data_IF_976301296762
#
_entry.id   IF_976301296762
#
_cell.length_a   1.000
_cell.length_b   1.000
_cell.length_c   1.000
_cell.angle_alpha   90.00
_cell.angle_beta   90.00
_cell.angle_gamma   90.00
#
_symmetry.space_group_name_H-M   'P 1'
#
loop_
_entity.id
_entity.type
_entity.pdbx_description
1 polymer ?
#
# COMPACT_ATOMS: atom_id res chain seq x y z
N UNK A 1 -39.20 11.77 -37.53
CA UNK A 1 -38.85 13.05 -38.33
C UNK A 1 -40.68 14.35 -38.04
N UNK A 2 -42.08 13.65 -38.50
CA UNK A 2 -43.12 14.73 -37.96
C UNK A 2 -43.22 15.40 -36.75
N UNK A 3 -42.64 14.54 -35.50
CA UNK A 3 -42.53 15.02 -33.93
C UNK A 3 -41.88 16.56 -34.26
N UNK A 4 -40.67 15.98 -34.48
CA UNK A 4 -39.98 17.35 -34.55
C UNK A 4 -40.21 18.97 -35.75
N UNK A 5 -40.80 18.21 -36.35
CA UNK A 5 -41.82 19.47 -37.59
C UNK A 5 -42.88 20.40 -36.67
N UNK A 6 -43.33 19.64 -35.71
CA UNK A 6 -44.64 19.94 -34.95
C UNK A 6 -44.38 20.66 -34.18
N UNK A 7 -42.87 20.11 -33.44
CA UNK A 7 -42.70 21.12 -32.37
C UNK A 7 -41.91 22.25 -33.00
N UNK A 8 -40.99 22.56 -33.91
CA UNK A 8 -40.80 23.87 -34.54
C UNK A 8 -41.97 24.59 -35.17
N UNK A 9 -42.85 23.80 -35.61
CA UNK A 9 -44.24 24.84 -36.12
C UNK A 9 -44.41 25.59 -34.68
N UNK A 10 -44.63 24.97 -34.03
CA UNK A 10 -45.43 25.06 -32.69
C UNK A 10 -44.83 26.52 -31.73
N UNK A 11 -43.61 26.25 -31.89
CA UNK A 11 -42.43 27.67 -31.41
C UNK A 11 -42.32 28.29 -32.27
N UNK A 12 -42.17 28.27 -33.50
CA UNK A 12 -42.29 29.31 -34.39
C UNK A 12 -43.96 30.06 -34.09
N UNK A 13 -44.55 29.48 -34.18
CA UNK A 13 -46.03 30.27 -34.20
C UNK A 13 -46.45 31.01 -32.72
N UNK A 14 -45.68 30.13 -31.64
CA UNK A 14 -45.74 31.06 -30.21
C UNK A 14 -44.88 32.32 -30.19
N UNK A 15 -43.55 31.91 -30.46
CA UNK A 15 -43.01 33.19 -31.32
C UNK A 15 -43.53 34.23 -32.12
N UNK A 16 -43.83 34.37 -32.53
CA UNK A 16 -44.68 35.05 -33.38
C UNK A 16 -45.92 35.69 -32.78
N UNK A 17 -46.61 35.41 -32.34
CA UNK A 17 -47.55 35.38 -31.26
C UNK A 17 -47.03 36.34 -30.36
N UNK A 18 -45.97 35.96 -29.65
CA UNK A 18 -45.35 36.07 -28.22
C UNK A 18 -44.94 37.46 -28.67
N UNK A 19 -43.76 37.79 -30.19
CA UNK A 19 -43.91 39.25 -30.61
C UNK A 19 -44.98 40.26 -30.66
N UNK A 20 -45.77 39.58 -31.18
CA UNK A 20 -46.74 40.45 -31.87
C UNK A 20 -47.62 40.78 -30.61
N UNK A 21 -47.94 39.92 -29.36
CA UNK A 21 -48.14 40.55 -27.90
C UNK A 21 -47.53 41.84 -27.35
N UNK A 22 -46.05 41.19 -27.23
CA UNK A 22 -44.75 42.15 -26.55
C UNK A 22 -44.96 43.71 -27.32
N UNK A 23 -45.29 43.71 -28.66
CA UNK A 23 -44.66 45.25 -29.29
C UNK A 23 -45.92 45.38 -29.14
N UNK A 24 -47.02 45.46 -28.75
CA UNK A 24 -48.10 46.23 -28.51
C UNK A 24 -48.29 47.34 -27.01
N UNK A 25 -47.62 46.87 -25.95
CA UNK A 25 -46.88 47.69 -24.59
C UNK A 25 -45.85 46.92 -24.42
N UNK A 26 -44.88 47.20 -24.59
CA UNK A 26 -43.31 46.74 -24.20
C UNK A 26 -43.20 47.09 -22.42
N UNK A 27 -43.70 46.52 -21.50
CA UNK A 27 -43.75 46.79 -20.20
C UNK A 27 -42.00 46.67 -20.16
N UNK A 28 -41.72 48.62 -19.01
CA UNK A 28 -40.60 48.50 -19.01
C UNK A 28 -39.65 48.01 -17.66
N UNK A 29 -38.65 47.98 -17.49
CA UNK A 29 -38.10 47.41 -16.60
C UNK A 29 -36.39 48.14 -16.33
N UNK A 30 -36.53 49.17 -15.40
CA UNK A 30 -35.48 49.94 -14.73
C UNK A 30 -35.10 49.60 -13.28
N UNK A 31 -33.87 49.16 -14.03
CA UNK A 31 -32.74 48.30 -12.93
C UNK A 31 -31.45 49.84 -12.80
N UNK A 32 -31.91 50.18 -11.41
CA UNK A 32 -31.27 50.82 -10.89
C UNK A 32 -29.91 50.27 -9.65
N UNK A 33 -29.07 50.84 -10.04
CA UNK A 33 -27.57 50.47 -9.18
C UNK A 33 -26.25 51.03 -8.73
N UNK A 34 -26.48 51.94 -7.37
CA UNK A 34 -25.08 52.30 -7.34
C UNK A 34 -24.81 54.04 -7.91
N UNK A 35 -26.31 53.97 -8.29
CA UNK A 35 -26.40 55.82 -9.49
C UNK A 35 -26.24 55.24 -10.74
N UNK A 36 -26.29 54.57 -11.19
CA UNK A 36 -26.70 53.82 -12.52
C UNK A 36 -28.23 53.37 -12.81
N UNK A 37 -28.60 54.00 -13.70
CA UNK A 37 -30.40 53.78 -14.11
C UNK A 37 -30.25 52.80 -15.63
N UNK A 38 -30.96 51.80 -16.11
CA UNK A 38 -30.89 51.12 -16.76
C UNK A 38 -31.89 51.08 -17.40
N UNK A 39 -32.45 51.06 -18.24
CA UNK A 39 -33.92 51.12 -18.57
C UNK A 39 -33.73 49.62 -19.96
N UNK A 40 -34.35 48.90 -19.57
CA UNK A 40 -34.20 48.13 -20.50
C UNK A 40 -36.09 47.30 -20.41
N UNK A 41 -36.38 47.05 -21.70
CA UNK A 41 -37.87 46.18 -22.27
C UNK A 41 -37.56 45.26 -21.68
N UNK A 42 -38.92 44.83 -21.08
CA UNK A 42 -39.32 43.41 -20.65
C UNK A 42 -38.61 41.99 -21.41
N UNK A 43 -39.02 42.11 -22.91
CA UNK A 43 -38.81 41.61 -24.20
C UNK A 43 -37.41 41.37 -23.84
N UNK A 44 -36.07 42.22 -24.16
CA UNK A 44 -35.18 42.60 -24.11
C UNK A 44 -34.17 41.50 -23.10
N UNK A 45 -34.64 41.84 -21.54
CA UNK A 45 -34.51 40.68 -20.66
C UNK A 45 -35.03 39.13 -21.23
N UNK A 46 -35.99 39.19 -21.47
CA UNK A 46 -36.77 37.77 -22.07
C UNK A 46 -35.50 37.11 -22.62
N UNK A 47 -35.46 37.97 -23.77
CA UNK A 47 -34.07 37.25 -24.65
C UNK A 47 -33.69 36.73 -24.43
N UNK A 48 -32.39 37.89 -23.20
CA UNK A 48 -31.00 37.64 -22.96
C UNK A 48 -31.12 36.44 -22.01
N UNK A 49 -32.33 35.96 -21.06
CA UNK A 49 -32.05 34.73 -20.01
C UNK A 49 -32.43 33.89 -20.99
N UNK A 50 -32.65 33.50 -22.38
CA UNK A 50 -33.25 32.31 -23.44
C UNK A 50 -31.36 32.03 -23.98
N UNK A 51 -31.04 33.14 -24.39
CA UNK A 51 -29.57 33.26 -25.52
C UNK A 51 -28.48 32.31 -23.68
N UNK A 52 -28.56 33.01 -23.01
CA UNK A 52 -28.13 32.33 -21.42
C UNK A 52 -27.99 31.17 -21.45
N UNK A 53 -29.43 30.74 -21.29
CA UNK A 53 -29.43 29.10 -21.23
C UNK A 53 -29.58 28.22 -22.61
N UNK A 54 -29.49 28.74 -23.53
CA UNK A 54 -28.56 28.29 -24.90
C UNK A 54 -27.34 28.00 -24.38
N UNK A 55 -26.52 29.31 -24.29
CA UNK A 55 -25.45 29.15 -24.62
C UNK A 55 -24.99 28.24 -23.04
N UNK A 56 -25.63 28.10 -21.39
CA UNK A 56 -25.13 27.20 -20.95
C UNK A 56 -25.05 25.60 -21.02
N UNK A 57 -26.68 25.91 -21.65
CA UNK A 57 -26.75 23.88 -22.37
C UNK A 57 -25.74 23.87 -23.58
N UNK A 58 -24.95 24.56 -24.53
CA UNK A 58 -24.11 24.04 -25.70
C UNK A 58 -23.24 24.18 -25.13
N UNK A 59 -22.28 24.84 -23.76
CA UNK A 59 -21.07 24.47 -22.68
C UNK A 59 -21.18 23.20 -22.31
N UNK A 60 -22.65 22.39 -21.45
CA UNK A 60 -22.64 20.96 -20.87
C UNK A 60 -22.56 19.98 -21.76
N UNK A 61 -23.08 20.69 -22.95
CA UNK A 61 -23.09 19.74 -24.19
C UNK A 61 -21.51 19.31 -24.67
N UNK A 62 -20.69 20.54 -24.88
CA UNK A 62 -19.36 20.40 -25.13
C UNK A 62 -18.76 19.73 -23.78
N UNK A 63 -18.93 19.65 -22.66
CA UNK A 63 -18.07 19.21 -21.87
C UNK A 63 -18.48 17.66 -21.72
N UNK A 64 -19.79 17.27 -21.86
CA UNK A 64 -20.31 15.89 -22.51
C UNK A 64 -19.83 15.07 -23.45
N UNK A 65 -19.19 15.87 -24.39
CA UNK A 65 -18.88 15.71 -25.40
C UNK A 65 -17.51 15.20 -25.43
N UNK A 66 -16.72 16.63 -24.97
CA UNK A 66 -15.45 16.06 -24.34
C UNK A 66 -15.12 14.77 -23.10
N UNK A 67 -16.41 14.18 -22.63
CA UNK A 67 -16.19 13.61 -21.92
C UNK A 67 -14.81 13.20 -20.63
N UNK A 68 -14.79 13.71 -19.89
CA UNK A 68 -13.36 13.80 -19.09
C UNK A 68 -13.58 12.44 -18.16
N UNK A 69 -14.82 11.83 -18.18
CA UNK A 69 -14.88 10.83 -17.24
C UNK A 69 -14.21 9.51 -18.10
N UNK A 70 -15.11 9.59 -19.14
CA UNK A 70 -14.43 8.40 -19.63
C UNK A 70 -12.49 8.16 -19.74
N UNK A 71 -11.86 9.01 -20.26
CA UNK A 71 -10.88 9.37 -19.70
C UNK A 71 -10.03 8.74 -18.30
N UNK A 72 -10.53 8.97 -17.19
CA UNK A 72 -10.71 9.05 -15.72
C UNK A 72 -10.92 7.34 -15.89
N UNK A 73 -12.13 6.48 -16.46
CA UNK A 73 -12.58 5.36 -16.28
C UNK A 73 -11.50 4.63 -17.10
N UNK A 74 -10.63 4.96 -18.60
CA UNK A 74 -10.29 4.74 -19.27
C UNK A 74 -8.59 3.71 -18.88
N UNK A 75 -8.60 5.06 -17.94
CA UNK A 75 -6.82 5.01 -16.80
C UNK A 75 -7.22 3.74 -16.10
N UNK A 76 -8.34 3.47 -15.42
CA UNK A 76 -8.57 2.48 -14.37
C UNK A 76 -8.91 0.54 -15.55
N UNK A 77 -9.35 1.04 -16.59
CA UNK A 77 -8.74 -0.30 -17.04
C UNK A 77 -7.42 -0.08 -17.48
N UNK A 78 -6.49 0.18 -17.64
CA UNK A 78 -5.33 0.12 -18.01
C UNK A 78 -4.14 0.07 -17.17
N UNK A 79 -5.26 0.51 -15.57
CA UNK A 79 -4.22 -0.11 -14.62
C UNK A 79 -4.49 -2.09 -14.64
N UNK A 80 -6.28 -1.78 -14.71
CA UNK A 80 -6.53 -3.25 -14.64
C UNK A 80 -5.96 -4.63 -15.64
N UNK A 81 -5.64 -3.97 -16.74
CA UNK A 81 -4.89 -4.74 -17.89
C UNK A 81 -3.32 -4.97 -17.55
N UNK A 82 -2.96 -4.19 -16.75
CA UNK A 82 -1.47 -3.84 -16.08
C UNK A 82 -1.55 -5.06 -15.09
N UNK A 83 -2.24 -4.85 -14.47
CA UNK A 83 -2.31 -5.82 -12.94
C UNK A 83 -2.67 -7.09 -13.62
N UNK A 84 -3.24 -7.29 -14.05
CA UNK A 84 -3.52 -8.52 -14.83
C UNK A 84 -2.43 -9.05 -15.37
N UNK A 85 -1.32 -8.44 -16.69
CA UNK A 85 -0.47 -8.82 -17.14
C UNK A 85 0.76 -9.24 -16.05
N UNK A 86 0.72 -8.26 -14.94
CA UNK A 86 1.74 -8.62 -13.73
C UNK A 86 1.21 -9.55 -12.77
N UNK A 87 0.04 -10.72 -12.83
CA UNK A 87 -0.17 -11.34 -12.11
C UNK A 87 0.02 -12.68 -13.40
N UNK A 88 0.04 -12.65 -14.39
CA UNK A 88 0.44 -13.44 -15.49
C UNK A 88 1.89 -13.88 -15.59
N UNK A 89 2.20 -12.76 -15.12
CA UNK A 89 3.98 -13.12 -15.33
C UNK A 89 4.44 -12.64 -13.57
N UNK A 90 3.43 -12.63 -12.72
CA UNK A 90 4.02 -13.08 -11.56
C UNK A 90 4.73 -13.91 -11.13
N UNK A 91 6.14 -14.33 -10.51
CA UNK A 91 6.71 -15.29 -9.63
C UNK A 91 5.45 -16.38 -9.52
N UNK A 92 5.69 -17.70 -9.51
CA UNK A 92 4.29 -18.87 -8.61
C UNK A 92 4.40 -18.23 -7.21
N UNK A 93 3.58 -17.85 -6.84
CA UNK A 93 2.65 -18.07 -5.48
C UNK A 93 4.05 -18.81 -4.39
N UNK A 94 4.67 -17.75 -3.53
CA UNK A 94 5.47 -18.00 -2.22
C UNK A 94 4.94 -20.12 -2.34
N UNK A 95 4.03 -20.36 -2.17
CA UNK A 95 2.94 -21.31 -1.40
C UNK A 95 3.60 -23.19 -2.67
N UNK A 96 3.46 -22.25 -4.34
CA UNK A 96 3.79 -22.89 -5.04
C UNK A 96 5.18 -22.92 -4.95
N UNK A 97 6.20 -21.96 -5.02
CA UNK A 97 7.67 -22.33 -4.91
C UNK A 97 8.05 -23.31 -3.64
N UNK A 98 7.43 -22.86 -2.38
CA UNK A 98 7.76 -23.63 -1.69
C UNK A 98 6.99 -25.20 -1.60
N UNK A 99 6.03 -25.37 -2.16
CA UNK A 99 5.64 -27.08 -2.11
C UNK A 99 7.07 -27.88 -3.54
N UNK A 100 7.33 -26.96 -4.51
CA UNK A 100 8.16 -27.38 -5.26
C UNK A 100 8.95 -27.41 -5.02
N UNK A 101 9.88 -26.55 -3.68
CA UNK A 101 11.41 -27.05 -2.97
C UNK A 101 10.55 -28.49 -2.23
N UNK A 102 9.94 -28.54 -1.50
CA UNK A 102 9.32 -29.36 -0.56
C UNK A 102 9.29 -30.72 -1.31
N UNK A 103 9.16 -30.94 -2.31
CA UNK A 103 8.62 -32.18 -3.00
C UNK A 103 9.71 -32.47 -3.79
N UNK A 104 10.89 -31.47 -4.28
CA UNK A 104 12.19 -32.22 -4.37
C UNK A 104 13.23 -32.02 -3.35
N UNK A 105 12.84 -31.36 -2.43
CA UNK A 105 13.63 -31.85 -0.74
C UNK A 105 13.25 -33.74 -0.60
N UNK A 106 12.13 -34.02 -0.85
CA UNK A 106 11.41 -35.01 -0.21
C UNK A 106 11.89 -36.23 -1.14
N UNK A 107 12.06 -35.82 -2.20
CA UNK A 107 12.43 -36.97 -3.65
C UNK A 107 13.91 -37.16 -2.98
N UNK A 108 14.67 -35.97 -2.89
CA UNK A 108 15.96 -36.43 -2.60
C UNK A 108 16.56 -37.06 -1.28
N UNK A 109 15.57 -36.91 -0.60
CA UNK A 109 15.86 -37.48 0.71
C UNK A 109 15.20 -38.95 0.97
N UNK A 110 14.28 -39.32 0.60
CA UNK A 110 14.00 -40.55 -0.26
C UNK A 110 15.14 -41.42 -1.10
N UNK A 111 16.08 -40.58 -2.33
CA UNK A 111 16.84 -41.18 -3.09
C UNK A 111 18.06 -41.41 -2.48
N UNK A 112 18.24 -41.04 -0.94
CA UNK A 112 19.81 -41.02 -0.43
C UNK A 112 19.71 -41.59 0.81
N UNK A 113 18.54 -42.36 1.38
CA UNK A 113 17.86 -43.01 2.22
C UNK A 113 18.57 -42.32 4.01
N UNK A 114 18.76 -40.85 3.41
CA UNK A 114 18.93 -39.67 4.90
C UNK A 114 17.40 -39.07 5.47
N UNK A 115 17.17 -39.00 6.63
CA UNK A 115 15.87 -38.39 6.77
C UNK A 115 16.09 -36.51 6.64
N UNK A 116 17.55 -36.09 6.86
CA UNK A 116 17.95 -34.78 7.04
C UNK A 116 19.16 -34.83 5.95
N UNK A 117 18.86 -33.28 4.97
CA UNK A 117 19.76 -33.07 4.16
C UNK A 117 20.70 -32.15 4.84
N UNK A 118 21.81 -32.32 3.72
CA UNK A 118 23.12 -31.88 4.67
C UNK A 118 22.94 -30.32 4.26
N UNK A 119 23.64 -28.98 4.73
CA UNK A 119 23.79 -27.83 4.43
C UNK A 119 24.34 -27.84 2.92
N UNK A 120 25.45 -28.83 2.59
CA UNK A 120 26.12 -28.69 1.13
C UNK A 120 25.18 -28.95 0.05
N UNK A 121 24.23 -30.10 0.51
CA UNK A 121 23.13 -30.72 -0.46
C UNK A 121 22.38 -29.15 -0.91
N UNK A 122 21.51 -29.08 0.10
CA UNK A 122 20.45 -27.63 -0.11
C UNK A 122 21.61 -26.53 -0.88
N UNK A 123 22.23 -26.21 -0.75
CA UNK A 123 23.63 -25.19 -1.64
C UNK A 123 23.57 -25.86 -2.99
N UNK A 124 23.80 -26.80 -3.11
CA UNK A 124 23.84 -27.65 -4.45
C UNK A 124 22.45 -27.16 -5.31
N UNK A 125 21.38 -27.79 -4.92
CA UNK A 125 20.24 -27.41 -5.44
C UNK A 125 20.09 -25.81 -5.28
N UNK A 126 20.53 -25.26 -4.48
CA UNK A 126 20.51 -23.42 -4.75
C UNK A 126 20.57 -23.07 -6.08
N UNK A 127 22.25 -23.70 -6.19
CA UNK A 127 22.99 -23.16 -7.23
C UNK A 127 22.14 -23.57 -8.47
N UNK A 128 21.85 -24.68 -8.49
CA UNK A 128 21.33 -25.28 -9.64
C UNK A 128 19.92 -24.07 -10.45
N UNK A 129 18.84 -24.02 -9.42
CA UNK A 129 17.84 -23.17 -9.69
C UNK A 129 17.74 -21.99 -9.68
N UNK A 130 19.04 -21.09 -8.56
CA UNK A 130 19.03 -19.59 -9.00
C UNK A 130 19.65 -19.07 -10.16
N UNK A 131 20.18 -19.86 -11.28
CA UNK A 131 20.92 -19.09 -12.21
C UNK A 131 19.77 -18.45 -13.06
N UNK A 132 18.65 -18.65 -13.00
CA UNK A 132 17.73 -18.06 -13.61
C UNK A 132 16.69 -16.85 -12.57
N UNK A 133 16.62 -17.04 -11.19
CA UNK A 133 15.79 -16.60 -10.66
C UNK A 133 16.01 -15.88 -9.23
N UNK A 134 17.25 -15.30 -9.15
CA UNK A 134 18.20 -14.98 -8.23
C UNK A 134 17.69 -13.48 -7.55
N UNK A 135 16.88 -12.84 -7.88
CA UNK A 135 16.52 -11.73 -7.75
C UNK A 135 15.13 -10.99 -6.86
N UNK A 136 14.05 -13.11 -6.63
CA UNK A 136 13.06 -13.17 -6.37
C UNK A 136 13.44 -13.20 -4.37
N UNK A 137 12.83 -12.06 -4.10
CA UNK A 137 12.66 -12.04 -2.87
C UNK A 137 12.23 -13.14 -1.49
N UNK A 138 10.90 -13.48 -2.85
CA UNK A 138 10.05 -14.41 -1.84
C UNK A 138 11.08 -15.44 -1.41
N UNK A 139 11.79 -16.35 -2.90
CA UNK A 139 12.55 -17.39 -3.28
C UNK A 139 13.52 -17.05 -2.34
N UNK A 140 14.21 -16.02 -2.01
CA UNK A 140 15.58 -15.92 -0.72
C UNK A 140 14.71 -16.48 0.67
N UNK A 141 13.66 -15.73 1.00
CA UNK A 141 12.75 -16.18 1.87
C UNK A 141 12.64 -17.93 2.47
N UNK A 142 12.47 -18.26 1.32
CA UNK A 142 12.18 -19.81 1.49
C UNK A 142 13.34 -20.82 1.86
N UNK A 143 14.55 -19.86 0.66
CA UNK A 143 15.93 -20.56 1.33
C UNK A 143 16.95 -20.43 2.60
N UNK A 144 16.43 -19.27 2.82
CA UNK A 144 16.63 -18.76 4.72
C UNK A 144 15.89 -19.54 5.45
N UNK A 145 14.61 -19.77 4.91
CA UNK A 145 13.64 -20.77 5.79
C UNK A 145 14.14 -22.51 6.04
N UNK A 146 14.78 -23.04 4.75
CA UNK A 146 15.19 -24.29 4.07
C UNK A 146 16.29 -24.09 5.15
N UNK A 147 17.55 -23.19 5.64
CA UNK A 147 18.63 -23.20 5.92
C UNK A 147 18.74 -23.25 7.42
N UNK A 148 17.45 -22.43 8.28
CA UNK A 148 17.35 -22.64 9.78
C UNK A 148 16.26 -23.41 9.89
N UNK A 149 16.12 -24.45 8.95
CA UNK A 149 15.22 -25.82 9.56
C UNK A 149 16.39 -26.85 9.63
N UNK A 150 17.54 -26.71 8.78
CA UNK A 150 18.73 -27.69 9.29
C UNK A 150 20.07 -26.93 10.02
N UNK A 151 19.40 -26.17 10.97
CA UNK A 151 19.87 -25.36 12.28
C UNK A 151 21.47 -24.70 11.31
N UNK A 152 21.38 -24.51 10.35
CA UNK A 152 22.26 -23.47 9.49
C UNK A 152 21.97 -21.94 9.47
N UNK A 153 20.97 -21.18 10.63
CA UNK A 153 20.97 -20.23 10.79
C UNK A 153 22.29 -19.23 10.28
N UNK A 154 23.58 -19.23 10.52
CA UNK A 154 24.54 -18.20 10.34
C UNK A 154 25.17 -18.19 8.84
N UNK A 155 24.18 -19.05 7.96
CA UNK A 155 24.18 -18.65 6.48
C UNK A 155 22.98 -18.34 5.85
N UNK A 156 22.26 -18.53 6.68
CA UNK A 156 20.81 -18.31 6.30
C UNK A 156 20.80 -16.51 6.30
N UNK A 157 21.12 -16.13 7.65
CA UNK A 157 21.72 -14.60 7.68
C UNK A 157 22.29 -13.88 6.86
N UNK A 158 23.77 -14.56 6.59
CA UNK A 158 24.19 -14.40 5.79
C UNK A 158 24.07 -14.12 3.92
N UNK A 159 23.26 -15.13 3.90
CA UNK A 159 22.56 -15.13 2.62
C UNK A 159 21.70 -13.66 2.94
N UNK A 160 20.54 -13.58 3.44
CA UNK A 160 19.75 -12.58 3.51
C UNK A 160 20.53 -10.98 3.40
N UNK A 161 21.58 -10.51 4.44
CA UNK A 161 22.58 -9.94 4.24
C UNK A 161 23.26 -9.27 2.88
N UNK A 162 23.70 -10.26 2.52
CA UNK A 162 24.27 -9.87 0.59
C UNK A 162 22.91 -9.83 0.15
N UNK A 163 21.75 -10.32 0.23
CA UNK A 163 20.88 -9.73 -0.14
C UNK A 163 20.51 -8.69 -0.13
N UNK A 164 20.02 -8.29 0.85
CA UNK A 164 19.99 -6.44 1.40
C UNK A 164 21.19 -5.40 0.68
N UNK A 165 22.10 -6.34 0.91
CA UNK A 165 23.39 -5.29 0.30
C UNK A 165 23.57 -5.05 -0.84
N UNK A 166 22.99 -5.97 -2.08
CA UNK A 166 22.73 -5.59 -3.21
C UNK A 166 21.76 -4.81 -3.66
N UNK A 167 20.34 -5.08 -3.12
CA UNK A 167 18.86 -4.77 -3.39
C UNK A 167 18.13 -4.35 -1.84
N UNK A 168 18.05 -4.14 -1.92
CA UNK A 168 16.98 -3.18 -0.57
C UNK A 168 15.57 -4.07 -0.60
N UNK A 169 15.20 -4.98 0.27
CA UNK A 169 14.03 -5.48 -0.45
C UNK A 169 13.07 -4.70 2.00
N UNK A 170 11.99 -4.51 1.77
CA UNK A 170 11.32 -4.48 3.41
C UNK A 170 10.80 -5.90 3.60
N UNK A 171 10.84 -6.84 2.18
CA UNK A 171 10.12 -8.67 2.67
C UNK A 171 11.58 -9.12 3.04
N UNK A 172 12.82 -9.11 3.07
CA UNK A 172 13.79 -9.79 3.62
C UNK A 172 14.68 -9.15 5.05
N UNK A 173 14.24 -7.88 4.71
CA UNK A 173 15.01 -7.17 6.09
C UNK A 173 13.61 -7.91 7.80
N UNK A 174 12.13 -7.64 6.93
CA UNK A 174 11.37 -8.66 7.94
C UNK A 174 11.75 -9.99 8.31
N UNK A 175 11.99 -10.68 7.43
CA UNK A 175 12.66 -12.13 7.56
C UNK A 175 13.71 -11.99 8.06
N UNK A 176 14.66 -11.27 7.98
CA UNK A 176 15.51 -10.98 8.74
C UNK A 176 15.86 -10.76 10.09
N UNK A 177 14.83 -10.22 11.06
CA UNK A 177 14.48 -9.50 11.99
C UNK A 177 13.66 -10.68 12.46
N UNK A 178 12.97 -11.57 12.07
CA UNK A 178 12.51 -12.79 12.53
C UNK A 178 13.26 -14.39 13.23
N UNK A 179 14.45 -14.38 11.76
CA UNK A 179 15.48 -15.22 12.08
C UNK A 179 16.69 -15.15 13.36
N UNK A 180 16.74 -16.45 14.03
CA UNK A 180 17.47 -16.32 15.33
C UNK A 180 16.79 -16.32 16.64
N UNK A 181 16.39 -17.43 16.81
CA UNK A 181 15.33 -17.90 18.65
C UNK A 181 15.90 -17.79 18.99
N UNK A 182 17.21 -18.32 19.83
CA UNK A 182 17.44 -18.12 21.07
C UNK A 182 18.57 -17.06 21.65
N UNK A 183 18.47 -16.21 22.55
CA UNK A 183 18.51 -15.43 23.28
C UNK A 183 19.93 -15.32 23.84
N UNK A 184 20.73 -16.50 23.65
CA UNK A 184 21.60 -17.12 24.35
C UNK A 184 23.37 -16.69 23.69
N UNK A 185 22.92 -15.99 21.93
CA UNK A 185 23.46 -16.71 21.37
C UNK A 185 24.43 -15.49 20.88
N UNK A 186 26.21 -15.43 21.06
CA UNK A 186 26.87 -14.16 19.87
C UNK A 186 26.39 -13.81 18.89
N UNK A 187 26.09 -14.72 18.38
CA UNK A 187 25.07 -14.59 17.19
C UNK A 187 24.03 -13.06 16.81
N UNK A 188 23.64 -13.30 18.36
CA UNK A 188 22.09 -12.19 18.18
C UNK A 188 22.60 -10.62 18.24
N UNK A 189 23.83 -10.77 19.30
CA UNK A 189 24.20 -9.32 19.22
C UNK A 189 24.86 -8.59 17.72
N UNK A 190 25.77 -9.91 16.99
CA UNK A 190 26.38 -9.36 16.06
C UNK A 190 25.31 -9.27 14.77
N UNK A 191 24.36 -9.69 14.84
CA UNK A 191 22.39 -10.16 14.04
C UNK A 191 22.34 -7.90 14.05
N UNK A 192 21.94 -7.66 15.35
CA UNK A 192 21.99 -6.25 15.98
C UNK A 192 22.94 -5.27 15.60
N UNK A 193 24.02 -5.42 15.68
CA UNK A 193 25.12 -4.72 15.39
C UNK A 193 25.62 -4.41 13.60
N UNK A 194 25.41 -5.76 12.89
CA UNK A 194 25.05 -5.57 11.39
C UNK A 194 23.89 -4.60 11.02
N UNK A 195 22.28 -5.22 11.45
CA UNK A 195 21.58 -4.36 11.71
C UNK A 195 21.47 -2.31 11.95
N UNK A 196 22.25 -2.21 12.78
CA UNK A 196 22.21 -1.23 13.14
C UNK A 196 23.04 -0.19 12.05
N UNK A 197 24.53 -1.11 11.38
CA UNK A 197 25.15 -0.37 10.10
C UNK A 197 24.49 0.12 9.16
N UNK A 198 23.36 -0.14 9.10
CA UNK A 198 22.15 -0.10 7.92
C UNK A 198 21.70 1.14 8.55
N UNK A 199 21.53 1.59 9.26
CA UNK A 199 20.91 2.92 9.92
C UNK A 199 21.70 4.13 9.32
N UNK A 200 22.91 3.95 8.94
CA UNK A 200 23.51 5.27 8.43
C UNK A 200 23.51 5.56 6.91
N UNK A 201 22.78 4.75 6.56
CA UNK A 201 22.02 4.44 4.94
C UNK A 201 20.56 5.05 4.73
N UNK A 202 19.64 4.15 6.11
CA UNK A 202 18.48 4.04 5.95
C UNK A 202 18.00 4.72 7.39
N UNK A 203 18.49 5.53 7.84
CA UNK A 203 17.96 5.95 9.32
C UNK A 203 16.67 6.42 9.84
N UNK A 204 15.59 6.41 8.46
CA UNK A 204 14.22 6.96 8.57
C UNK A 204 13.31 5.72 8.15
N UNK A 205 13.64 4.57 8.01
CA UNK A 205 13.19 3.50 7.14
C UNK A 205 12.25 2.47 8.13
N UNK A 206 11.32 2.31 8.15
CA UNK A 206 10.35 2.55 9.08
C UNK A 206 10.14 0.68 9.57
N UNK A 207 10.53 0.04 8.56
CA UNK A 207 10.68 -1.54 8.49
C UNK A 207 12.02 -2.32 8.77
N UNK A 208 13.16 -1.21 8.55
CA UNK A 208 14.37 -1.34 9.17
C UNK A 208 14.39 -0.74 10.47
N UNK A 209 13.38 0.29 11.14
CA UNK A 209 13.27 0.53 12.64
C UNK A 209 12.25 -0.58 13.32
N UNK A 210 11.48 -1.14 12.62
CA UNK A 210 10.74 -2.40 13.19
C UNK A 210 11.70 -3.99 13.61
N UNK A 211 12.87 -4.09 12.58
CA UNK A 211 13.32 -4.70 12.50
C UNK A 211 14.58 -5.03 13.50
N UNK A 212 15.07 -3.47 14.03
CA UNK A 212 15.77 -2.86 14.91
C UNK A 212 15.19 -3.31 16.43
N UNK A 213 13.96 -2.86 16.40
CA UNK A 213 12.90 -2.90 17.62
C UNK A 213 13.38 -4.51 17.87
N UNK A 214 12.48 -5.33 17.16
CA UNK A 214 12.74 -7.22 17.56
C UNK A 214 14.03 -7.89 17.80
N UNK A 215 14.78 -6.98 17.21
CA UNK A 215 16.40 -7.49 17.34
C UNK A 215 16.88 -6.88 18.56
N UNK A 216 16.27 -5.68 19.09
CA UNK A 216 16.84 -5.09 20.52
C UNK A 216 15.57 -5.67 21.57
N UNK A 217 14.71 -6.02 21.21
CA UNK A 217 14.00 -7.46 22.28
C UNK A 217 14.81 -8.63 22.77
N UNK A 218 14.82 -9.09 21.36
CA UNK A 218 16.05 -10.64 21.53
C UNK A 218 17.12 -10.29 22.07
N UNK A 219 18.27 -9.12 22.41
CA UNK A 219 19.19 -8.83 22.76
C UNK A 219 18.70 -8.22 24.36
N UNK A 220 17.93 -8.35 24.96
CA UNK A 220 17.01 -7.89 26.32
C UNK A 220 17.60 -6.41 26.32
N UNK A 221 17.44 -5.62 25.20
CA UNK A 221 17.48 -3.96 24.91
C UNK A 221 16.46 -3.17 25.00
N UNK A 222 15.66 -3.19 26.04
CA UNK A 222 14.49 -2.63 26.21
C UNK A 222 13.93 -1.24 25.86
N UNK A 223 15.21 -0.34 26.67
CA UNK A 223 15.06 0.98 26.27
C UNK A 223 15.06 1.19 24.36
N UNK A 224 16.42 0.27 23.90
CA UNK A 224 16.09 0.88 22.73
C UNK A 224 15.28 0.34 21.49
N UNK A 225 14.87 -0.84 21.96
CA UNK A 225 13.68 -1.07 21.29
C UNK A 225 12.32 -0.53 21.68
N UNK A 226 11.77 -0.27 22.50
CA UNK A 226 11.19 1.05 22.75
C UNK A 226 11.32 2.39 21.77
N UNK A 227 12.66 2.62 21.76
CA UNK A 227 12.89 3.82 20.89
C UNK A 227 12.86 3.76 19.54
N UNK A 228 13.56 2.48 18.99
CA UNK A 228 13.09 2.04 17.37
C UNK A 228 11.69 2.05 17.04
N UNK A 229 10.94 1.43 17.77
CA UNK A 229 9.52 1.37 17.11
C UNK A 229 8.72 2.06 17.29
N UNK A 230 8.95 3.13 18.47
CA UNK A 230 8.09 4.38 18.40
C UNK A 230 8.36 5.64 17.46
N UNK A 231 10.11 5.60 16.77
CA UNK A 231 10.51 6.45 15.52
C UNK A 231 9.75 5.59 14.14
N UNK A 232 9.53 4.59 14.36
CA UNK A 232 9.34 3.44 13.10
C UNK A 232 7.48 4.16 13.05
N UNK A 233 6.91 4.16 14.62
CA UNK A 233 5.71 4.77 14.27
C UNK A 233 5.12 6.06 13.84
N UNK A 234 6.64 7.21 14.16
CA UNK A 234 6.01 8.22 14.14
C UNK A 234 6.52 8.26 12.24
N UNK A 235 7.22 7.37 11.94
CA UNK A 235 7.37 7.56 10.32
C UNK A 235 6.32 6.73 9.65
N UNK A 236 5.72 5.60 9.67
CA UNK A 236 4.77 5.13 9.35
C UNK A 236 3.67 4.21 10.39
N UNK A 237 2.65 4.53 10.67
CA UNK A 237 1.55 3.95 11.57
C UNK A 237 1.43 2.49 10.51
N UNK A 238 1.64 1.42 11.80
CA UNK A 238 1.82 0.49 11.18
C UNK A 238 0.97 -0.83 12.65
N UNK A 239 0.14 -1.76 12.26
CA UNK A 239 -0.23 -2.10 13.38
C UNK A 239 0.63 -2.96 14.22
N UNK A 240 1.24 -3.98 12.97
CA UNK A 240 2.33 -4.94 13.93
C UNK A 240 3.23 -4.07 14.73
N UNK A 241 3.53 -3.36 14.27
CA UNK A 241 4.86 -2.09 15.69
C UNK A 241 3.86 -1.56 16.82
N UNK A 242 2.05 -1.32 16.42
CA UNK A 242 1.78 -0.89 17.69
C UNK A 242 1.23 -1.81 18.61
N UNK A 243 1.09 -3.12 18.08
CA UNK A 243 1.35 -4.34 18.96
C UNK A 243 2.26 -5.12 19.89
N UNK A 244 3.62 -4.76 19.21
CA UNK A 244 4.72 -5.00 19.43
C UNK A 244 4.96 -4.06 20.80
N UNK A 245 5.19 -2.26 20.45
CA UNK A 245 5.14 -1.72 21.57
C UNK A 245 4.37 -1.57 22.53
N UNK A 246 2.91 -2.09 22.45
CA UNK A 246 2.14 -2.30 23.37
C UNK A 246 2.14 -3.33 24.05
N UNK A 247 2.77 -4.29 24.12
CA UNK A 247 3.25 -5.87 24.69
C UNK A 247 4.40 -5.21 25.39
N UNK A 248 5.39 -4.72 24.61
CA UNK A 248 7.02 -4.14 25.69
C UNK A 248 5.70 -3.06 26.76
N UNK A 249 5.23 -2.42 26.45
CA UNK A 249 4.75 -1.38 27.66
C UNK A 249 4.25 -1.82 28.74
N UNK A 250 3.38 -2.81 28.35
CA UNK A 250 2.49 -3.22 29.83
C UNK A 250 4.03 -4.20 30.76
N UNK A 251 4.28 -5.11 30.14
CA UNK A 251 5.31 -5.51 30.86
C UNK A 251 6.22 -4.42 31.40
N UNK A 252 6.84 -3.70 30.76
CA UNK A 252 7.52 -2.36 31.12
C UNK A 252 6.96 -1.54 32.68
N UNK A 253 5.41 -2.21 33.18
CA UNK A 253 4.98 -1.29 33.57
C UNK A 253 4.47 -0.03 33.82
N UNK A 254 4.50 0.04 32.05
CA UNK A 254 3.83 1.79 31.88
C UNK A 254 2.38 1.98 31.17
N UNK A 255 1.34 1.41 32.09
CA UNK A 255 0.40 0.98 31.30
C UNK A 255 -0.36 1.84 30.60
N UNK A 256 -0.58 3.55 31.38
CA UNK A 256 -1.08 4.77 30.94
C UNK A 256 -0.42 4.93 29.43
N UNK A 257 0.66 4.92 29.22
CA UNK A 257 1.40 4.93 27.72
C UNK A 257 0.71 3.64 26.94
N UNK A 258 0.90 2.48 27.43
CA UNK A 258 0.39 1.09 26.49
C UNK A 258 -0.88 1.80 26.22
N UNK A 259 -2.23 2.22 27.24
CA UNK A 259 -3.33 2.52 27.02
C UNK A 259 -3.98 2.93 25.71
N UNK A 260 -3.01 4.10 25.21
CA UNK A 260 -3.10 4.77 24.61
C UNK A 260 -2.91 4.31 23.16
N UNK A 261 -2.17 2.99 23.31
CA UNK A 261 -2.19 2.45 21.86
C UNK A 261 -3.01 0.95 21.57
N UNK A 262 -3.61 0.57 23.10
CA UNK A 262 -4.39 -0.55 23.04
C UNK A 262 -6.24 -0.11 22.43
N UNK A 263 -6.32 1.24 22.51
CA UNK A 263 -7.66 1.57 22.27
C UNK A 263 -7.87 1.05 20.79
N UNK A 264 -7.22 1.10 19.88
CA UNK A 264 -7.51 1.13 18.39
C UNK A 264 -7.79 -1.08 17.90
N UNK A 265 -7.22 -0.77 16.88
CA UNK A 265 -7.93 -2.26 16.21
C UNK A 265 -6.73 -3.52 16.22
N UNK A 266 -5.95 -2.89 17.48
CA UNK A 266 -4.63 -4.15 18.02
C UNK A 266 -5.12 -5.26 19.00
N UNK A 267 -6.01 -5.12 19.69
CA UNK A 267 -6.37 -6.08 20.29
C UNK A 267 -6.51 -7.80 19.70
N UNK A 268 -6.75 -7.72 18.34
CA UNK A 268 -6.80 -9.30 17.62
C UNK A 268 -5.75 -9.69 17.37
N UNK A 269 -4.60 -8.54 16.99
CA UNK A 269 -3.17 -9.41 16.43
C UNK A 269 -2.45 -9.55 17.67
N UNK A 270 -2.41 -8.83 19.23
CA UNK A 270 -1.73 -9.23 19.94
C UNK A 270 -1.65 -11.16 20.28
N UNK A 271 -2.08 -12.12 19.91
CA UNK A 271 -2.05 -13.21 19.89
C UNK A 271 -1.23 -13.67 18.70
N UNK A 272 -0.67 -12.71 17.75
CA UNK A 272 -0.32 -13.54 16.55
C UNK A 272 1.89 -13.09 16.69
N UNK A 273 1.61 -12.38 17.86
CA UNK A 273 3.02 -11.31 17.79
C UNK A 273 4.31 -12.58 17.97
N UNK A 274 5.36 -12.21 17.64
CA UNK A 274 6.61 -13.61 17.67
C UNK A 274 6.76 -13.54 19.07
N UNK A 275 7.27 -14.46 19.63
CA UNK A 275 7.51 -14.46 21.60
C UNK A 275 9.17 -14.23 21.07
N UNK A 276 9.20 -12.60 21.44
CA UNK A 276 10.28 -11.99 21.68
C UNK A 276 10.78 -12.29 23.56
N UNK A 277 11.34 -11.81 23.77
CA UNK A 277 11.71 -12.02 25.53
C UNK A 277 11.23 -10.83 25.78
N UNK A 278 10.33 -10.72 27.27
CA UNK A 278 10.08 -9.26 27.45
C UNK A 278 10.65 -9.15 29.10
N UNK A 279 10.43 -7.82 29.58
CA UNK A 279 10.89 -7.06 30.78
C UNK A 279 9.95 -8.27 31.96
N UNK A 280 10.59 -8.90 32.81
CA UNK A 280 10.12 -9.56 33.89
C UNK A 280 9.09 -10.93 33.71
N UNK A 281 9.44 -11.67 32.12
CA UNK A 281 9.38 -13.16 32.12
C UNK A 281 10.67 -13.57 32.35
N UNK A 282 11.18 -14.54 33.39
CA UNK A 282 12.42 -15.12 33.51
C UNK A 282 11.77 -16.49 33.06
#
# INVERSE_FOLDING_TARGET
MIRLFIYILLTLVTGLLATLFLAREPGYLLISFGGASFETSLFALFVAIIALLILLRLVLLILDWINPMRLVYAGRSWSQARAEKRERNAPPPEEELRAALEQELSEQAEANGEVTLTPAQLRKLWKKRTRKLTTDDALICVYADALANIDALPEALKTLEKSLEGQWSDVLIRKYSLLGLRSDDKMAVQQLQKAEAWLVSRGQDPVLLLALGRLSLRNQLWGKARDYLERSLQTRPDYEVFAELARLLQNLKEPERSARYLQGPTGLISHDLPDFPQPGKV
#
